data_IF_759960235471
#
_entry.id   IF_759960235471
#
_cell.length_a   1.000
_cell.length_b   1.000
_cell.length_c   1.000
_cell.angle_alpha   90.00
_cell.angle_beta   90.00
_cell.angle_gamma   90.00
#
_symmetry.space_group_name_H-M   'P 1'
#
loop_
_entity.id
_entity.type
_entity.pdbx_description
1 polymer ?
#
# COMPACT_ATOMS: atom_id res chain seq x y z
N UNK A 1 25.86 5.60 0.27
CA UNK A 1 25.72 6.45 -0.99
C UNK A 1 24.45 6.88 -0.86
N UNK A 2 23.64 7.97 -0.98
CA UNK A 2 22.64 8.81 -0.67
C UNK A 2 22.17 9.48 -1.99
N UNK A 3 20.85 8.69 -2.82
CA UNK A 3 20.40 9.04 -3.58
C UNK A 3 19.77 9.97 -3.52
N UNK A 4 19.06 11.42 -4.44
CA UNK A 4 18.03 12.03 -4.24
C UNK A 4 17.34 12.11 -5.35
N UNK A 5 15.99 12.15 -5.04
CA UNK A 5 15.19 11.77 -6.28
C UNK A 5 13.51 12.75 -6.09
N UNK A 6 13.71 13.27 -6.92
CA UNK A 6 12.61 14.33 -7.54
C UNK A 6 11.69 13.65 -8.71
N UNK A 7 10.60 13.69 -8.20
CA UNK A 7 9.45 12.51 -8.88
C UNK A 7 7.86 13.30 -8.99
N UNK A 8 7.59 13.89 -10.18
CA UNK A 8 5.87 14.47 -10.11
C UNK A 8 4.96 13.09 -10.45
N UNK A 9 4.30 12.58 -9.88
CA UNK A 9 3.21 12.08 -9.96
C UNK A 9 1.46 12.54 -9.58
N UNK A 10 0.44 11.95 -11.05
CA UNK A 10 -0.59 12.51 -10.78
C UNK A 10 -1.31 11.36 -9.66
N UNK A 11 -2.58 11.43 -9.30
CA UNK A 11 -2.90 10.59 -8.26
C UNK A 11 -3.34 9.41 -8.97
N UNK A 12 -3.61 8.77 -9.72
CA UNK A 12 -3.52 7.93 -10.64
C UNK A 12 -2.67 6.59 -10.41
N UNK A 13 -1.54 7.55 -10.95
CA UNK A 13 0.43 7.22 -10.69
C UNK A 13 0.31 7.04 -8.99
N UNK A 14 0.08 8.03 -8.32
CA UNK A 14 0.53 7.65 -6.95
C UNK A 14 -0.38 6.20 -6.18
N UNK A 15 -1.69 5.94 -6.91
CA UNK A 15 -2.63 4.70 -6.53
C UNK A 15 -1.96 3.77 -7.06
N UNK A 16 -1.17 3.55 -8.25
CA UNK A 16 -0.26 2.58 -8.61
C UNK A 16 0.89 2.38 -7.93
N UNK A 17 1.66 3.20 -7.43
CA UNK A 17 2.75 2.91 -6.47
C UNK A 17 2.50 3.01 -5.54
N UNK A 18 1.38 3.28 -4.62
CA UNK A 18 0.91 2.85 -2.94
C UNK A 18 0.59 1.17 -3.34
N UNK A 19 -0.21 0.97 -4.31
CA UNK A 19 -0.56 -0.28 -4.67
C UNK A 19 0.24 -1.86 -4.55
N UNK A 20 1.66 -1.34 -5.40
CA UNK A 20 2.97 -2.28 -5.37
C UNK A 20 3.85 -1.70 -4.23
N UNK A 21 3.95 -0.97 -4.07
CA UNK A 21 5.44 -0.56 -2.99
C UNK A 21 4.85 -0.52 -1.85
N UNK A 22 3.96 -0.24 -1.15
CA UNK A 22 3.26 -0.81 0.14
C UNK A 22 3.29 -2.33 0.40
N UNK A 23 3.16 -3.43 -0.75
CA UNK A 23 3.65 -4.55 -0.76
C UNK A 23 4.30 -5.23 0.55
N UNK A 24 4.52 -5.76 1.24
CA UNK A 24 5.48 -6.55 2.03
C UNK A 24 6.44 -7.01 1.38
N UNK A 25 6.41 -7.39 0.25
CA UNK A 25 7.75 -7.97 -0.87
C UNK A 25 8.47 -6.85 -1.35
N UNK A 26 7.65 -5.62 -1.51
CA UNK A 26 8.71 -4.72 -2.00
C UNK A 26 9.77 -4.37 -0.98
N UNK A 27 11.39 -4.19 -1.60
CA UNK A 27 12.16 -3.85 -0.74
C UNK A 27 12.17 -2.98 0.33
N UNK A 28 12.25 -2.81 1.49
CA UNK A 28 12.13 -2.00 2.45
C UNK A 28 11.88 -0.77 2.81
N UNK A 29 13.64 -0.28 1.78
CA UNK A 29 13.42 1.23 1.97
C UNK A 29 12.07 1.95 0.85
N UNK A 30 12.46 1.45 -0.37
CA UNK A 30 11.51 1.71 -1.00
C UNK A 30 9.58 1.71 -0.21
N UNK A 31 9.26 0.87 0.34
CA UNK A 31 7.99 0.39 1.21
C UNK A 31 7.84 1.17 2.27
N UNK A 32 9.54 1.92 3.13
CA UNK A 32 9.01 2.93 3.86
C UNK A 32 8.71 4.58 3.55
N UNK A 33 9.76 4.48 2.35
CA UNK A 33 9.36 5.89 1.41
C UNK A 33 7.82 5.75 1.11
N UNK A 34 7.52 4.89 0.71
CA UNK A 34 5.56 4.81 0.10
C UNK A 34 4.79 5.12 1.19
N UNK A 35 5.02 4.48 2.61
CA UNK A 35 4.11 4.72 3.65
C UNK A 35 4.52 5.99 3.97
N UNK A 36 5.30 6.75 4.18
CA UNK A 36 5.58 8.28 4.59
C UNK A 36 4.71 8.75 3.49
N UNK A 37 5.41 9.16 1.69
CA UNK A 37 4.78 9.45 0.95
C UNK A 37 2.74 9.73 1.22
N UNK A 38 2.25 8.38 1.83
CA UNK A 38 1.35 8.07 1.82
C UNK A 38 0.53 8.81 3.05
N UNK A 39 0.76 8.41 3.54
CA UNK A 39 0.67 9.69 5.03
C UNK A 39 0.82 10.92 5.17
N UNK A 40 1.46 11.77 4.04
CA UNK A 40 1.67 13.08 3.45
C UNK A 40 0.38 13.66 2.53
N UNK A 41 0.13 12.41 1.58
CA UNK A 41 -0.82 12.69 0.53
C UNK A 41 -2.28 12.80 1.14
N UNK A 42 -2.46 11.70 2.34
CA UNK A 42 -3.44 11.76 3.09
C UNK A 42 -4.08 12.38 3.79
N UNK A 43 -3.08 13.59 4.67
CA UNK A 43 -3.33 14.86 5.18
C UNK A 43 -3.44 15.68 4.03
N UNK A 44 -3.17 15.68 3.12
CA UNK A 44 -3.24 16.83 1.64
C UNK A 44 -4.78 16.75 1.15
N UNK A 45 -5.46 15.68 1.40
CA UNK A 45 -6.50 14.82 0.02
C UNK A 45 -6.95 13.44 0.97
N UNK A 46 -7.60 13.40 2.12
CA UNK A 46 -7.66 12.35 2.80
C UNK A 46 -9.49 11.82 1.75
N UNK A 47 -10.18 12.44 1.33
CA UNK A 47 -11.11 11.54 0.75
C UNK A 47 -10.56 11.13 -0.38
N UNK A 48 -9.72 11.51 -1.58
CA UNK A 48 -9.31 10.89 -2.03
C UNK A 48 -8.54 9.76 -1.94
N UNK A 49 -7.60 9.73 -0.87
CA UNK A 49 -6.67 8.70 -0.66
C UNK A 49 -6.79 8.12 0.32
N UNK A 50 -8.11 7.95 0.42
CA UNK A 50 -9.18 6.95 1.69
C UNK A 50 -8.74 5.54 1.39
N UNK A 51 -8.45 5.19 0.42
CA UNK A 51 -8.36 3.94 -0.11
C UNK A 51 -7.28 3.82 -0.91
N UNK A 52 -6.53 4.78 -0.28
CA UNK A 52 -4.92 4.29 -0.85
C UNK A 52 -3.79 3.69 -0.41
N UNK A 53 -3.57 2.22 -0.47
CA UNK A 53 -3.03 0.92 0.06
C UNK A 53 -2.25 -0.11 -1.04
N UNK A 54 -1.92 -0.70 -0.04
CA UNK A 54 -2.21 -2.39 -0.90
C UNK A 54 -3.25 -3.07 -1.41
N UNK A 55 -3.12 -3.31 -2.36
CA UNK A 55 -4.59 -3.67 -2.23
C UNK A 55 -5.13 -5.00 -1.70
N UNK A 56 -4.26 -5.95 -1.34
CA UNK A 56 -4.43 -6.64 0.18
C UNK A 56 -5.18 -6.17 1.52
N UNK A 57 -4.73 -4.81 1.53
CA UNK A 57 -5.89 -4.08 2.67
C UNK A 57 -6.94 -3.53 2.15
N UNK A 58 -6.66 -3.17 0.89
CA UNK A 58 -8.28 -2.12 0.28
C UNK A 58 -9.07 -3.47 -0.25
N UNK A 59 -8.65 -4.09 -1.20
CA UNK A 59 -9.43 -5.33 -1.69
C UNK A 59 -9.79 -6.78 -1.29
N UNK A 60 -8.73 -7.17 -0.23
CA UNK A 60 -8.38 -8.62 0.18
C UNK A 60 -7.69 -9.47 -0.31
N UNK A 61 -6.94 -8.98 -1.57
CA UNK A 61 -6.62 -9.70 -2.30
C UNK A 61 -5.31 -9.17 -3.27
N UNK A 62 -4.47 -10.39 -3.13
CA UNK A 62 -3.07 -9.81 -3.70
C UNK A 62 -3.03 -10.46 -5.20
N UNK A 63 -2.81 -9.28 -6.02
CA UNK A 63 -2.42 -9.57 -7.24
C UNK A 63 -1.24 -10.33 -7.71
N UNK A 64 -0.26 -10.45 -7.12
CA UNK A 64 0.95 -11.40 -7.33
C UNK A 64 0.66 -12.48 -7.42
N UNK A 65 -0.38 -12.87 -7.15
CA UNK A 65 -0.64 -14.42 -7.66
C UNK A 65 0.02 -15.43 -6.24
N UNK A 66 1.02 -16.84 -6.81
CA UNK A 66 1.71 -17.36 -6.55
C UNK A 66 2.72 -16.60 -5.53
N UNK A 67 3.02 -15.39 -5.97
CA UNK A 67 4.06 -14.51 -5.00
C UNK A 67 3.10 -14.08 -4.35
N UNK A 68 2.42 -14.24 -3.87
CA UNK A 68 0.95 -13.57 -2.83
C UNK A 68 2.28 -13.05 -1.17
N UNK A 69 2.14 -11.83 -0.95
CA UNK A 69 2.45 -11.48 0.25
C UNK A 69 2.21 -11.79 1.56
N UNK A 70 1.36 -12.61 1.32
CA UNK A 70 0.64 -13.22 2.53
C UNK A 70 -0.33 -12.98 3.47
N UNK A 71 -0.13 -11.25 3.21
CA UNK A 71 -0.75 -10.10 4.08
C UNK A 71 -2.11 -9.96 3.50
N UNK A 72 -2.96 -10.88 2.39
CA UNK A 72 -4.34 -10.65 2.57
C UNK A 72 -5.17 -11.70 2.89
N UNK A 73 -4.06 -12.69 3.40
CA UNK A 73 -5.06 -14.25 4.12
C UNK A 73 -5.07 -13.38 5.47
N UNK A 74 -3.86 -12.71 6.18
CA UNK A 74 -3.82 -12.12 7.53
C UNK A 74 -5.65 -11.35 7.61
N UNK A 75 -5.23 -10.44 6.76
CA UNK A 75 -6.63 -9.80 6.46
C UNK A 75 -7.89 -10.25 6.66
N UNK A 76 -8.34 -11.45 5.66
CA UNK A 76 -8.86 -12.15 6.20
C UNK A 76 -9.27 -12.88 6.97
N UNK A 77 -8.48 -13.48 7.64
CA UNK A 77 -8.38 -14.24 9.07
C UNK A 77 -9.28 -13.37 9.87
N UNK A 78 -8.71 -12.26 10.10
CA UNK A 78 -9.29 -11.14 11.00
C UNK A 78 -10.25 -10.75 11.59
N UNK A 79 -10.70 -10.64 10.11
CA UNK A 79 -12.57 -10.67 9.98
C UNK A 79 -13.04 -12.29 10.46
N UNK A 80 -12.40 -13.38 11.40
CA UNK A 80 -13.10 -14.38 11.90
C UNK A 80 -13.37 -14.03 13.03
N UNK A 81 -12.59 -12.95 13.96
CA UNK A 81 -12.78 -13.05 15.26
C UNK A 81 -13.04 -12.06 15.78
N UNK A 82 -14.50 -11.62 15.63
CA UNK A 82 -15.19 -11.00 16.62
C UNK A 82 -17.23 -11.23 16.08
N UNK A 83 -17.07 -12.84 15.94
CA UNK A 83 -18.55 -13.02 16.12
C UNK A 83 -18.39 -14.51 17.46
N UNK A 84 -18.94 -13.60 18.61
CA UNK A 84 -19.22 -15.38 19.66
C UNK A 84 -18.21 -15.07 21.00
#
# INVERSE_FOLDING_TARGET
>A
METKLVCTMNARSLFNFFRMRCCRRAQWEIRELALRMREQVRQVAPILFALAGPSCEIEGICWEGEFSCGRAQEVRCREVTDDG
#
